data_IF_067691539367
#
_entry.id   IF_067691539367
#
_cell.length_a   1.000
_cell.length_b   1.000
_cell.length_c   1.000
_cell.angle_alpha   90.00
_cell.angle_beta   90.00
_cell.angle_gamma   90.00
#
_symmetry.space_group_name_H-M   'P 1'
#
loop_
_entity.id
_entity.type
_entity.pdbx_description
1 polymer ?
#
# COMPACT_ATOMS: atom_id res chain seq x y z
N UNK A 1 -3.24 -8.27 -14.51
CA UNK A 1 -2.01 -7.41 -13.91
C UNK A 1 -1.01 -8.12 -13.48
N UNK A 2 0.36 -8.04 -13.80
CA UNK A 2 1.09 -9.19 -13.00
C UNK A 2 1.81 -8.38 -11.67
N UNK A 3 1.96 -8.91 -10.42
CA UNK A 3 1.95 -8.66 -9.28
C UNK A 3 3.61 -7.88 -8.85
N UNK A 4 4.52 -8.75 -9.93
CA UNK A 4 5.98 -8.23 -10.44
C UNK A 4 5.71 -6.62 -10.64
N UNK A 5 5.40 -6.51 -11.91
CA UNK A 5 5.24 -5.09 -12.35
C UNK A 5 4.06 -3.76 -11.48
N UNK A 6 3.30 -4.47 -10.67
CA UNK A 6 2.52 -3.84 -9.80
C UNK A 6 3.53 -3.45 -8.61
N UNK A 7 4.11 -4.42 -8.16
CA UNK A 7 5.34 -3.99 -6.95
C UNK A 7 6.24 -2.78 -7.92
N UNK A 8 6.74 -2.60 -8.87
CA UNK A 8 7.68 -2.18 -9.47
C UNK A 8 7.49 -0.90 -9.39
N UNK A 9 5.87 -0.49 -10.55
CA UNK A 9 5.41 0.67 -10.30
C UNK A 9 5.62 1.69 -9.37
N UNK A 10 4.76 0.86 -8.50
CA UNK A 10 4.03 0.89 -7.15
C UNK A 10 5.82 1.11 -6.30
N UNK A 11 6.75 0.76 -6.08
CA UNK A 11 8.11 1.42 -5.33
C UNK A 11 8.85 2.41 -6.15
N UNK A 12 8.45 2.85 -7.46
CA UNK A 12 9.08 3.65 -8.38
C UNK A 12 8.01 5.00 -7.89
N UNK A 13 6.98 4.65 -8.34
CA UNK A 13 5.75 5.78 -7.37
C UNK A 13 5.79 6.72 -6.49
N UNK A 14 6.06 5.72 -5.22
CA UNK A 14 6.27 5.68 -3.85
C UNK A 14 7.48 6.83 -3.77
N UNK A 15 8.58 5.97 -4.53
CA UNK A 15 9.98 6.71 -4.50
C UNK A 15 9.85 8.69 -4.92
N UNK A 16 9.36 8.04 -6.07
CA UNK A 16 8.96 9.93 -6.55
C UNK A 16 8.24 10.77 -5.17
N UNK A 17 7.14 10.08 -4.76
CA UNK A 17 6.08 10.60 -3.56
C UNK A 17 7.35 11.05 -2.46
N UNK A 18 7.19 10.05 -2.05
CA UNK A 18 8.27 10.13 -0.57
C UNK A 18 9.82 10.92 -0.45
N UNK A 19 10.09 11.55 -2.09
CA UNK A 19 11.85 12.11 -1.96
C UNK A 19 11.42 13.25 -1.59
N UNK A 20 11.33 13.81 -0.54
CA UNK A 20 11.35 14.57 0.22
C UNK A 20 12.32 15.69 0.82
N UNK A 21 13.01 16.88 0.10
CA UNK A 21 14.34 17.23 0.51
C UNK A 21 15.17 17.08 1.79
N UNK A 22 14.74 16.78 2.86
CA UNK A 22 14.75 16.89 4.32
C UNK A 22 14.86 15.54 4.79
N UNK A 23 14.71 14.55 3.56
CA UNK A 23 14.23 13.12 4.49
C UNK A 23 15.67 12.43 4.22
N UNK A 24 15.97 11.10 4.93
CA UNK A 24 17.36 10.30 4.45
C UNK A 24 17.15 9.62 3.72
N UNK A 25 17.86 9.56 2.18
CA UNK A 25 17.58 8.72 1.00
C UNK A 25 17.29 7.31 1.81
N UNK A 26 18.13 6.78 2.48
CA UNK A 26 17.81 5.51 3.16
C UNK A 26 16.25 5.11 3.22
N UNK A 27 16.14 6.00 4.14
CA UNK A 27 14.49 5.83 4.26
C UNK A 27 13.86 6.06 3.70
N UNK A 28 13.56 6.95 2.63
CA UNK A 28 12.48 6.74 1.64
C UNK A 28 12.99 5.42 0.70
N UNK A 29 13.75 5.05 0.42
CA UNK A 29 13.81 3.99 -0.18
C UNK A 29 13.41 2.89 0.26
N UNK A 30 13.63 2.48 1.78
CA UNK A 30 12.61 1.45 2.77
C UNK A 30 11.26 1.62 2.28
N UNK A 31 10.73 2.93 2.86
CA UNK A 31 9.49 2.73 2.98
C UNK A 31 9.17 2.28 1.29
N UNK A 32 9.40 3.41 0.60
CA UNK A 32 8.69 2.66 -1.33
C UNK A 32 8.50 1.41 -1.34
N UNK A 33 10.02 0.54 -1.05
CA UNK A 33 10.33 -0.80 -0.67
C UNK A 33 8.95 -1.29 -0.59
N UNK A 34 8.79 -0.96 0.98
CA UNK A 34 7.07 -1.56 1.84
C UNK A 34 6.23 -1.51 1.32
N UNK A 35 6.06 -0.02 0.50
CA UNK A 35 4.88 0.57 -0.14
C UNK A 35 4.73 -0.48 -1.57
N UNK A 36 5.78 -0.90 -2.25
CA UNK A 36 5.88 -1.37 -3.08
C UNK A 36 5.64 -3.35 -3.03
N UNK A 37 6.23 -3.30 -2.25
CA UNK A 37 6.01 -4.80 -1.78
C UNK A 37 4.45 -5.11 -1.47
N UNK A 38 4.19 -4.40 -0.74
CA UNK A 38 2.26 -4.26 0.06
C UNK A 38 1.81 -4.75 -1.44
N UNK A 39 1.60 -3.50 -2.52
CA UNK A 39 1.26 -3.47 -3.68
C UNK A 39 1.10 -4.70 -4.48
N UNK A 40 2.06 -5.29 -4.53
CA UNK A 40 2.97 -6.42 -5.25
C UNK A 40 2.16 -7.79 -4.80
N UNK A 41 2.35 -8.05 -3.42
CA UNK A 41 1.51 -8.88 -2.74
C UNK A 41 -0.16 -8.44 -2.98
N UNK A 42 -0.52 -7.53 -2.31
CA UNK A 42 -1.79 -7.61 -2.68
C UNK A 42 -2.44 -7.67 -4.54
N UNK A 43 -1.90 -7.40 -5.03
CA UNK A 43 -1.80 -8.22 -6.07
C UNK A 43 -1.53 -9.80 -6.78
N UNK A 44 -0.96 -9.81 -5.99
CA UNK A 44 -0.73 -11.38 -5.95
C UNK A 44 -2.29 -12.22 -5.94
N UNK A 45 -2.39 -11.59 -4.17
CA UNK A 45 -3.88 -12.08 -3.97
C UNK A 45 -5.28 -11.89 -4.54
N UNK A 46 -5.07 -10.39 -5.20
CA UNK A 46 -6.37 -10.36 -6.12
C UNK A 46 -6.23 -10.89 -7.00
N UNK A 47 -4.87 -11.68 -7.67
CA UNK A 47 -5.42 -12.23 -9.18
C UNK A 47 -6.11 -13.43 -8.76
N UNK A 48 -6.22 -14.13 -7.44
CA UNK A 48 -5.78 -15.43 -6.95
C UNK A 48 -7.90 -15.03 -6.62
N UNK A 49 -8.12 -14.11 -6.68
CA UNK A 49 -10.19 -13.66 -6.50
C UNK A 49 -10.11 -13.34 -7.57
N UNK A 50 -11.16 -14.09 -7.99
CA UNK A 50 -12.66 -13.81 -8.92
C UNK A 50 -13.32 -12.38 -8.77
N UNK A 51 -12.58 -11.28 -8.32
CA UNK A 51 -13.00 -9.84 -8.37
C UNK A 51 -13.28 -9.47 -9.90
N UNK A 52 -13.95 -8.60 -10.07
CA UNK A 52 -13.38 -7.63 -11.35
C UNK A 52 -12.58 -6.68 -11.52
N UNK A 53 -11.56 -6.38 -12.73
CA UNK A 53 -10.68 -5.67 -12.58
C UNK A 53 -10.67 -4.31 -12.24
N UNK A 54 -12.05 -3.92 -12.98
CA UNK A 54 -12.08 -2.68 -12.28
C UNK A 54 -12.06 -2.31 -10.34
N UNK A 55 -12.65 -3.13 -9.79
CA UNK A 55 -12.57 -3.29 -8.28
C UNK A 55 -11.41 -3.79 -7.72
N UNK A 56 -10.50 -4.57 -8.12
CA UNK A 56 -8.79 -5.09 -7.97
C UNK A 56 -7.97 -3.73 -8.24
N UNK A 57 -8.22 -3.07 -9.26
CA UNK A 57 -7.38 -1.50 -9.66
C UNK A 57 -7.55 -0.76 -8.17
N UNK A 58 -9.17 -0.26 -8.43
CA UNK A 58 -9.39 0.93 -7.61
C UNK A 58 -8.87 0.51 -6.29
N UNK A 59 -9.11 -0.93 -5.69
CA UNK A 59 -8.62 -1.58 -4.29
C UNK A 59 -7.12 -1.23 -4.18
N UNK A 60 -6.14 -2.08 -5.18
CA UNK A 60 -4.55 -1.14 -5.29
C UNK A 60 -4.90 0.15 -4.90
N UNK A 61 -5.15 1.19 -5.63
CA UNK A 61 -5.15 2.69 -5.81
C UNK A 61 -5.30 3.01 -4.30
N UNK A 62 -6.30 2.35 -3.88
CA UNK A 62 -6.76 2.82 -2.26
C UNK A 62 -5.35 2.30 -1.34
N UNK A 63 -5.35 1.19 -1.53
CA UNK A 63 -3.89 0.84 -0.68
C UNK A 63 -2.71 1.55 -0.65
N UNK A 64 -2.41 1.83 -1.86
CA UNK A 64 -1.09 2.26 -2.59
C UNK A 64 -1.26 4.15 -1.87
N UNK A 65 -2.18 4.84 -1.96
CA UNK A 65 -2.04 6.17 -1.97
C UNK A 65 -2.08 6.07 -0.04
N UNK A 66 -2.97 5.05 0.98
CA UNK A 66 -3.18 5.19 2.10
C UNK A 66 -1.41 4.66 2.74
N UNK A 67 -1.03 3.85 2.20
CA UNK A 67 0.46 3.31 2.29
C UNK A 67 1.64 4.75 2.01
N UNK A 68 1.38 5.25 1.27
CA UNK A 68 2.34 6.28 0.95
C UNK A 68 1.93 7.70 1.80
N UNK A 69 0.78 7.88 2.09
CA UNK A 69 0.63 9.06 2.64
C UNK A 69 0.91 8.48 4.29
N UNK A 70 0.96 7.44 4.94
CA UNK A 70 0.94 6.77 6.16
C UNK A 70 2.66 7.38 6.06
N UNK A 71 3.30 6.97 4.84
CA UNK A 71 5.17 7.31 5.44
C UNK A 71 5.26 8.16 5.14
N UNK A 72 4.31 8.96 4.07
CA UNK A 72 4.93 10.89 4.53
C UNK A 72 4.37 11.19 5.25
N UNK A 73 3.22 11.24 6.04
CA UNK A 73 3.18 11.67 7.62
C UNK A 73 4.46 11.07 8.39
N UNK A 74 4.67 9.95 8.73
CA UNK A 74 5.53 9.28 9.42
C UNK A 74 7.43 10.37 9.12
N UNK A 75 7.84 10.28 7.70
CA UNK A 75 9.08 10.51 7.17
C UNK A 75 8.70 12.11 7.67
N UNK A 76 7.89 12.82 7.84
CA UNK A 76 7.70 14.23 7.81
C UNK A 76 7.58 14.57 9.71
N UNK A 77 8.01 12.96 10.41
CA UNK A 77 8.01 13.38 12.13
C UNK A 77 6.98 13.44 12.67
N UNK A 78 6.00 13.38 11.96
CA UNK A 78 4.18 13.71 12.50
C UNK A 78 3.67 12.47 13.07
N UNK A 79 4.27 11.39 13.88
CA UNK A 79 3.57 10.02 13.67
C UNK A 79 3.20 10.14 14.99
N UNK A 80 1.62 9.50 14.92
CA UNK A 80 1.01 9.50 16.25
C UNK A 80 0.09 7.54 15.82
N UNK A 81 0.55 6.82 17.28
CA UNK A 81 0.82 5.44 16.63
C UNK A 81 -1.11 5.25 16.27
N UNK A 82 -1.91 6.55 16.69
CA UNK A 82 -3.24 6.25 15.83
C UNK A 82 -3.51 5.76 14.69
N UNK A 83 -2.38 6.39 13.47
CA UNK A 83 -2.84 6.17 12.30
C UNK A 83 -2.13 4.77 12.27
N UNK A 84 -1.27 4.18 12.77
CA UNK A 84 -0.93 2.96 12.71
C UNK A 84 -2.21 1.80 12.95
N UNK A 85 -3.09 2.44 13.80
CA UNK A 85 -4.37 1.63 14.11
C UNK A 85 -5.04 1.83 13.48
N UNK A 86 -5.62 2.94 12.95
CA UNK A 86 -6.63 3.13 11.71
C UNK A 86 -6.40 2.54 10.73
N UNK A 87 -5.10 1.93 10.08
CA UNK A 87 -4.83 1.48 9.33
C UNK A 87 -4.95 0.09 9.34
N UNK A 88 -4.79 -0.49 10.04
CA UNK A 88 -4.75 -2.00 10.68
C UNK A 88 -6.40 -2.33 10.73
N UNK A 89 -7.04 -1.22 11.59
CA UNK A 89 -8.50 -1.43 11.65
C UNK A 89 -8.88 -1.49 9.94
N UNK A 90 -8.76 -0.80 8.90
CA UNK A 90 -8.88 -0.81 7.56
C UNK A 90 -8.57 -2.58 6.76
N UNK A 91 -7.35 -2.69 7.07
CA UNK A 91 -6.49 -3.75 6.83
C UNK A 91 -7.76 -5.19 7.37
N UNK A 92 -7.86 -4.97 8.80
CA UNK A 92 -8.62 -6.10 9.27
C UNK A 92 -10.29 -6.32 8.83
N UNK A 93 -10.83 -4.56 8.33
CA UNK A 93 -12.31 -5.26 8.56
C UNK A 93 -12.41 -5.63 6.47
N UNK A 94 -11.13 -4.99 6.15
CA UNK A 94 -11.36 -5.46 4.98
C UNK A 94 -11.06 -7.21 4.63
N UNK A 95 -9.80 -7.75 5.49
CA UNK A 95 -9.54 -8.77 5.63
C UNK A 95 -11.11 -9.84 5.84
N UNK A 96 -12.12 -8.80 7.14
CA UNK A 96 -12.91 -9.61 7.72
C UNK A 96 -13.88 -9.90 6.43
N UNK A 97 -14.40 -9.24 5.38
CA UNK A 97 -14.94 -8.77 4.40
C UNK A 97 -14.65 -9.98 3.11
N UNK A 98 -13.68 -9.91 3.27
CA UNK A 98 -12.88 -11.39 1.91
C UNK A 98 -13.75 -12.49 2.78
N UNK A 99 -13.27 -12.80 4.19
CA UNK A 99 -13.44 -14.23 4.86
C UNK A 99 -15.04 -14.03 5.07
N UNK A 100 -15.96 -13.37 4.86
CA UNK A 100 -17.45 -13.22 5.14
C UNK A 100 -17.86 -13.51 3.37
N UNK A 101 -17.47 -12.58 2.67
CA UNK A 101 -17.81 -13.18 1.20
C UNK A 101 -17.56 -14.24 0.28
N UNK A 102 -16.64 -15.17 1.25
CA UNK A 102 -15.93 -16.20 0.73
C UNK A 102 -17.42 -17.27 1.32
N UNK A 103 -18.16 -17.80 0.01
CA UNK A 103 -18.95 -19.31 0.31
C UNK A 103 -18.46 -20.36 1.32
#
# INVERSE_FOLDING_TARGET
>A
MTATLALLVATLLALDLLSVADVSLRRVLLFAGIVGLVVGESTWALNYWQISSWVGGLFLLLIFYAAVNTAHQHLLGRLRVSILVEFAVVAIAVLAIILLKSP
#
